data_IF_268725424593
#
_entry.id   IF_268725424593
#
_cell.length_a   1.000
_cell.length_b   1.000
_cell.length_c   1.000
_cell.angle_alpha   90.00
_cell.angle_beta   90.00
_cell.angle_gamma   90.00
#
_symmetry.space_group_name_H-M   'P 1'
#
loop_
_entity.id
_entity.type
_entity.pdbx_description
1 polymer ?
#
# COMPACT_ATOMS: atom_id res chain seq x y z
N UNK A 1 23.47 17.66 4.80
CA UNK A 1 21.93 17.93 5.57
C UNK A 1 21.13 18.04 4.97
N UNK A 2 21.14 18.99 3.72
CA UNK A 2 19.96 18.84 2.93
C UNK A 2 19.38 17.74 2.03
N UNK A 3 20.63 17.23 1.57
CA UNK A 3 20.63 15.81 0.87
C UNK A 3 19.91 14.91 1.12
N UNK A 4 20.36 14.83 2.95
CA UNK A 4 19.37 13.38 3.62
C UNK A 4 17.79 14.18 3.67
N UNK A 5 17.52 14.61 4.02
CA UNK A 5 16.11 15.56 4.28
C UNK A 5 15.44 15.31 2.86
N UNK A 6 15.69 15.88 1.83
CA UNK A 6 15.20 15.48 0.58
C UNK A 6 15.00 13.74 0.14
N UNK A 7 15.88 12.98 0.41
CA UNK A 7 15.94 11.57 0.37
C UNK A 7 14.85 11.34 1.28
N UNK A 8 14.98 11.35 2.52
CA UNK A 8 14.05 11.63 3.59
C UNK A 8 12.01 12.04 2.95
N UNK A 9 12.02 13.34 2.24
CA UNK A 9 11.11 13.48 2.02
C UNK A 9 10.46 12.30 0.48
N UNK A 10 11.48 12.42 -0.35
CA UNK A 10 11.51 11.45 -1.71
C UNK A 10 10.58 10.05 -0.75
N UNK A 11 11.54 9.50 -0.14
CA UNK A 11 11.13 8.31 0.55
C UNK A 11 9.52 8.46 1.40
N UNK A 12 9.37 9.28 1.39
CA UNK A 12 7.93 9.07 2.25
C UNK A 12 7.28 9.94 1.27
N UNK A 13 7.00 10.46 0.16
CA UNK A 13 6.33 10.78 -0.63
C UNK A 13 5.99 9.39 -1.59
N UNK A 14 6.34 8.47 -1.73
CA UNK A 14 6.57 7.00 -2.32
C UNK A 14 5.63 6.06 -1.23
N UNK A 15 6.41 6.23 -0.10
CA UNK A 15 6.09 5.07 0.85
C UNK A 15 5.24 5.29 1.47
N UNK A 16 4.13 6.51 1.95
CA UNK A 16 3.52 6.46 2.36
C UNK A 16 2.10 6.47 1.55
N UNK A 17 1.94 7.00 0.46
CA UNK A 17 0.87 6.22 -0.65
C UNK A 17 0.96 4.41 -0.80
N UNK A 18 1.98 4.65 -0.96
CA UNK A 18 2.31 2.73 -1.11
C UNK A 18 2.18 1.78 0.02
N UNK A 19 1.71 2.12 0.90
CA UNK A 19 1.47 1.82 2.15
C UNK A 19 -0.02 2.00 2.42
N UNK A 20 -0.95 2.91 1.55
CA UNK A 20 -2.12 2.99 2.33
C UNK A 20 -2.26 2.13 0.71
N UNK A 21 -1.99 2.10 -0.47
CA UNK A 21 -2.60 1.36 -1.23
C UNK A 21 -2.08 0.03 -1.31
N UNK A 22 -1.10 -0.21 -0.86
CA UNK A 22 -1.52 -2.09 0.11
C UNK A 22 -2.32 -2.54 0.83
N UNK A 23 -2.79 -2.16 1.90
CA UNK A 23 -3.70 -1.66 2.54
C UNK A 23 -4.94 -1.78 1.75
N UNK A 24 -5.55 -1.06 1.15
CA UNK A 24 -6.70 -0.83 0.81
C UNK A 24 -6.76 -2.71 -0.81
N UNK A 25 -5.62 -2.95 -1.22
CA UNK A 25 -5.14 -3.95 -1.79
C UNK A 25 -5.79 -4.90 -1.27
N UNK A 26 -4.83 -4.93 0.04
CA UNK A 26 -5.08 -6.54 1.25
C UNK A 26 -6.28 -6.26 1.50
N UNK A 27 -7.24 -5.69 1.61
CA UNK A 27 -9.11 -5.91 2.06
C UNK A 27 -9.60 -6.29 0.72
N UNK A 28 -9.21 -6.21 -0.46
CA UNK A 28 -9.82 -6.08 -1.88
C UNK A 28 -9.20 -7.32 -1.87
N UNK A 29 -8.80 -7.89 -1.44
CA UNK A 29 -8.31 -9.13 -2.12
C UNK A 29 -8.67 -9.97 -0.70
N UNK A 30 -8.96 -9.61 0.67
CA UNK A 30 -9.65 -10.65 1.38
C UNK A 30 -11.23 -11.14 0.74
N UNK A 31 -11.67 -9.86 0.31
CA UNK A 31 -13.32 -10.04 -0.22
C UNK A 31 -13.26 -10.88 -1.19
N UNK A 32 -12.55 -10.34 -2.21
CA UNK A 32 -12.30 -11.46 -3.74
C UNK A 32 -12.29 -13.02 -2.87
N UNK A 33 -11.04 -13.11 -2.04
CA UNK A 33 -10.77 -14.44 -1.46
C UNK A 33 -12.57 -15.13 -1.13
N UNK A 34 -13.18 -14.76 -0.34
CA UNK A 34 -14.34 -14.59 0.18
C UNK A 34 -15.40 -15.31 -0.44
N UNK A 35 -15.53 -14.45 -1.64
CA UNK A 35 -16.44 -14.48 -2.59
C UNK A 35 -15.90 -15.38 -3.72
N UNK A 36 -14.69 -15.84 -4.21
CA UNK A 36 -13.94 -17.39 -4.59
C UNK A 36 -14.54 -18.55 -3.21
N UNK A 37 -14.31 -18.36 -2.17
CA UNK A 37 -15.00 -19.53 -1.41
C UNK A 37 -15.98 -20.17 -1.49
N UNK A 38 -16.84 -18.74 -1.55
CA UNK A 38 -19.07 -19.00 -1.77
C UNK A 38 -19.32 -19.61 -3.07
N UNK A 39 -18.88 -18.97 -4.22
CA UNK A 39 -18.88 -19.29 -5.57
C UNK A 39 -17.71 -19.38 -6.43
N UNK A 40 -16.80 -20.35 -6.66
CA UNK A 40 -15.61 -20.61 -7.00
C UNK A 40 -16.04 -20.44 -8.55
#
# INVERSE_FOLDING_TARGET
MEKGLIAIAAALAIGLPALATAWAQSRIGAAGAGTMAEKP
#
